data_IF_445484375372
#
_entry.id   IF_445484375372
#
_cell.length_a   1.000
_cell.length_b   1.000
_cell.length_c   1.000
_cell.angle_alpha   90.00
_cell.angle_beta   90.00
_cell.angle_gamma   90.00
#
_symmetry.space_group_name_H-M   'P 1'
#
loop_
_entity.id
_entity.type
_entity.pdbx_description
1 polymer ?
#
# COMPACT_ATOMS: atom_id res chain seq x y z
N UNK A 1 -5.79 18.59 2.58
CA UNK A 1 -4.55 18.54 3.55
C UNK A 1 -3.73 17.77 2.75
N UNK A 2 -4.50 15.76 2.71
CA UNK A 2 -3.38 14.84 2.65
C UNK A 2 -3.13 15.34 0.81
N UNK A 3 -4.01 15.39 0.35
CA UNK A 3 -3.12 15.71 -1.48
C UNK A 3 -2.69 16.90 -1.55
N UNK A 4 -2.07 17.37 -0.11
CA UNK A 4 -1.32 18.44 -0.57
C UNK A 4 -0.07 18.06 0.55
N UNK A 5 0.00 17.77 1.41
CA UNK A 5 0.77 17.15 2.27
C UNK A 5 1.41 15.71 1.78
N UNK A 6 0.82 14.87 0.86
CA UNK A 6 1.22 13.65 0.50
C UNK A 6 2.00 13.82 -1.00
N UNK A 7 1.55 14.65 -1.24
CA UNK A 7 1.27 14.83 -2.60
C UNK A 7 3.23 15.66 -3.01
N UNK A 8 3.80 16.40 -1.76
CA UNK A 8 4.79 17.03 -1.63
C UNK A 8 5.93 15.18 -1.95
N UNK A 9 5.48 14.06 -1.07
CA UNK A 9 6.10 13.47 -1.19
C UNK A 9 6.19 11.82 -1.88
N UNK A 10 5.69 11.70 -3.13
CA UNK A 10 5.85 10.97 -4.08
C UNK A 10 6.58 11.49 -5.16
N UNK A 11 6.95 12.43 -5.50
CA UNK A 11 7.97 13.25 -6.61
C UNK A 11 9.14 12.59 -6.74
N UNK A 12 9.37 11.74 -5.55
CA UNK A 12 10.86 10.50 -5.90
C UNK A 12 10.83 9.56 -5.66
N UNK A 13 9.51 8.98 -5.41
CA UNK A 13 9.37 7.41 -4.62
C UNK A 13 9.58 6.71 -5.49
N UNK A 14 9.56 6.12 -6.79
CA UNK A 14 8.92 5.13 -7.62
C UNK A 14 10.72 4.36 -8.23
N UNK A 15 12.10 5.12 -8.15
CA UNK A 15 13.23 4.24 -7.82
C UNK A 15 13.57 3.48 -6.50
N UNK A 16 12.72 3.68 -5.82
CA UNK A 16 12.84 3.38 -4.74
C UNK A 16 12.63 2.61 -3.20
N UNK A 17 11.12 2.20 -4.07
CA UNK A 17 10.44 0.83 -3.39
C UNK A 17 10.99 -0.57 -3.34
N UNK A 18 12.52 -0.08 -3.48
CA UNK A 18 12.60 -1.63 -4.24
C UNK A 18 13.22 -2.74 -2.98
N UNK A 19 12.52 -3.74 -2.54
CA UNK A 19 12.80 -5.06 -1.41
C UNK A 19 14.81 -5.01 -1.30
N UNK A 20 14.69 -5.20 -0.73
CA UNK A 20 16.44 -5.38 -0.11
C UNK A 20 16.71 -6.87 -0.17
N UNK A 21 17.52 -6.78 -1.11
CA UNK A 21 17.81 -8.45 -1.86
C UNK A 21 18.17 -9.79 -0.21
N UNK A 22 17.04 -10.11 -0.09
CA UNK A 22 16.93 -11.73 0.75
C UNK A 22 17.47 -12.89 -0.11
N UNK A 23 17.42 -13.36 0.53
CA UNK A 23 17.46 -15.15 -0.40
C UNK A 23 16.59 -16.09 0.53
N UNK A 24 15.50 -15.94 0.08
CA UNK A 24 14.75 -17.06 0.61
C UNK A 24 13.76 -17.24 -0.54
N UNK A 25 13.38 -18.29 -1.05
CA UNK A 25 12.07 -18.96 -1.87
C UNK A 25 11.46 -19.12 -1.06
N UNK A 26 9.85 -18.93 -1.14
CA UNK A 26 8.75 -19.66 -0.87
C UNK A 26 7.77 -19.61 -1.81
N UNK A 27 7.63 -21.02 -2.82
CA UNK A 27 6.28 -21.02 -3.67
C UNK A 27 5.31 -20.97 -3.40
N UNK A 28 4.15 -20.79 -4.20
CA UNK A 28 2.72 -20.85 -4.25
C UNK A 28 2.10 -19.98 -5.57
N UNK A 29 1.31 -21.63 -5.84
CA UNK A 29 0.47 -21.22 -7.43
C UNK A 29 -0.95 -20.34 -7.45
N UNK A 30 -1.06 -19.63 -7.42
CA UNK A 30 -2.63 -19.22 -8.44
C UNK A 30 -2.29 -17.91 -9.19
N UNK A 31 -2.91 -18.44 -10.13
CA UNK A 31 -3.66 -17.96 -11.41
C UNK A 31 -4.50 -17.23 -11.02
N UNK A 32 -4.62 -15.53 -11.17
CA UNK A 32 -6.16 -14.87 -10.22
C UNK A 32 -6.16 -13.85 -11.31
N UNK A 33 -7.97 -13.83 -11.59
CA UNK A 33 -8.36 -12.71 -12.24
C UNK A 33 -9.01 -11.92 -11.30
N UNK A 34 -8.43 -10.34 -11.44
CA UNK A 34 -8.94 -9.78 -10.34
C UNK A 34 -9.39 -8.82 -11.40
N UNK A 35 -10.97 -8.71 -10.87
CA UNK A 35 -12.17 -7.96 -11.90
C UNK A 35 -12.03 -6.88 -10.88
N UNK A 36 -12.32 -5.26 -10.99
CA UNK A 36 -11.87 -4.23 -9.99
C UNK A 36 -10.49 -3.93 -9.65
N UNK A 37 -9.60 -3.31 -10.99
CA UNK A 37 -8.52 -2.87 -9.94
C UNK A 37 -9.08 -0.94 -9.53
N UNK A 38 -9.20 -0.64 -8.51
CA UNK A 38 -9.48 0.76 -7.89
C UNK A 38 -8.49 1.42 -8.41
N UNK A 39 -8.70 2.45 -8.80
CA UNK A 39 -7.58 3.52 -9.15
C UNK A 39 -8.24 5.12 -8.47
N UNK A 40 -6.93 5.35 -8.26
CA UNK A 40 -6.82 6.91 -7.52
C UNK A 40 -7.81 7.69 -8.53
N UNK A 41 -8.55 8.71 -7.88
CA UNK A 41 -9.62 9.57 -8.47
C UNK A 41 -9.14 10.80 -9.58
N UNK A 42 -9.63 11.00 -10.75
CA UNK A 42 -9.03 11.51 -12.09
C UNK A 42 -8.34 13.59 -11.17
N UNK A 43 -8.66 13.67 -9.99
CA UNK A 43 -8.21 14.93 -9.91
C UNK A 43 -6.72 14.84 -8.62
N UNK A 44 -6.97 13.64 -8.04
CA UNK A 44 -5.52 12.96 -7.72
C UNK A 44 -4.15 12.80 -9.05
N UNK A 45 -4.66 12.16 -10.09
CA UNK A 45 -3.97 11.89 -11.90
C UNK A 45 -3.72 13.57 -11.51
N UNK A 46 -4.74 14.62 -11.86
CA UNK A 46 -4.38 15.55 -12.47
C UNK A 46 -3.19 16.19 -11.67
N UNK A 47 -3.66 16.14 -10.67
CA UNK A 47 -2.80 16.61 -9.05
C UNK A 47 -1.42 16.44 -9.35
N UNK A 48 -0.99 15.31 -9.32
CA UNK A 48 0.16 14.62 -9.68
C UNK A 48 0.72 14.91 -11.34
N UNK A 49 0.20 15.14 -11.96
CA UNK A 49 0.87 15.40 -13.36
C UNK A 49 1.05 16.86 -13.29
N UNK A 50 0.15 17.40 -12.87
CA UNK A 50 0.73 18.98 -12.43
C UNK A 50 2.05 19.48 -11.98
N UNK A 51 2.29 18.52 -10.67
CA UNK A 51 3.44 19.23 -10.24
C UNK A 51 4.79 18.10 -11.11
N UNK A 52 4.32 17.06 -11.44
CA UNK A 52 5.97 16.08 -12.26
C UNK A 52 5.92 17.53 -13.55
N UNK A 53 5.08 18.29 -14.10
CA UNK A 53 5.17 19.29 -14.91
C UNK A 53 6.10 20.37 -14.21
N UNK A 54 5.88 20.84 -13.39
CA UNK A 54 6.73 21.72 -11.89
C UNK A 54 7.98 21.78 -11.78
N UNK A 55 8.02 20.08 -11.31
CA UNK A 55 9.37 19.36 -10.94
C UNK A 55 10.42 19.65 -12.15
N UNK A 56 9.74 19.03 -13.71
CA UNK A 56 10.56 19.33 -14.83
C UNK A 56 10.99 20.11 -15.29
N UNK A 57 10.95 21.70 -15.10
CA UNK A 57 11.06 22.79 -14.74
C UNK A 57 12.27 23.50 -14.88
N UNK A 58 13.25 22.70 -13.96
CA UNK A 58 14.46 23.11 -13.28
C UNK A 58 14.48 23.98 -12.59
N UNK A 59 13.51 24.44 -11.73
CA UNK A 59 13.52 25.36 -10.55
C UNK A 59 14.20 24.52 -9.40
N UNK A 60 14.85 24.80 -9.35
CA UNK A 60 15.83 24.39 -7.69
C UNK A 60 15.11 23.83 -6.95
N UNK A 61 15.62 22.45 -6.66
CA UNK A 61 14.46 21.01 -6.01
C UNK A 61 15.18 21.30 -4.44
N UNK A 62 14.08 22.39 -3.81
CA UNK A 62 14.16 22.67 -2.52
C UNK A 62 14.01 21.65 -1.60
N UNK A 63 15.08 21.41 -0.38
CA UNK A 63 15.21 20.04 0.16
C UNK A 63 13.84 20.19 0.66
N UNK A 64 13.04 19.20 0.56
CA UNK A 64 11.89 18.58 1.25
C UNK A 64 11.88 18.55 2.59
N UNK A 65 11.00 19.07 3.56
CA UNK A 65 11.26 18.70 4.90
C UNK A 65 10.85 17.38 4.98
N UNK A 66 11.29 16.52 5.68
CA UNK A 66 10.22 15.31 5.94
C UNK A 66 9.53 15.20 6.28
N UNK A 67 8.43 14.95 6.04
CA UNK A 67 6.63 14.25 6.61
C UNK A 67 6.52 13.16 7.77
N UNK A 68 6.17 13.27 8.79
CA UNK A 68 6.19 12.93 10.36
C UNK A 68 4.12 12.11 9.54
N UNK A 69 3.52 11.12 9.61
CA UNK A 69 2.65 10.67 9.65
C UNK A 69 2.79 9.39 11.06
N UNK A 70 1.13 10.47 11.44
CA UNK A 70 1.02 9.92 12.99
C UNK A 70 0.11 8.59 12.18
N UNK A 71 0.34 7.38 12.64
CA UNK A 71 -0.07 5.95 12.54
C UNK A 71 -0.36 5.37 13.92
N UNK A 72 -1.62 5.04 13.85
CA UNK A 72 -2.83 4.17 14.41
C UNK A 72 -2.78 2.29 14.57
N UNK A 73 -2.55 1.77 15.60
CA UNK A 73 -3.35 0.46 14.94
C UNK A 73 -4.08 -0.15 15.80
N UNK A 74 -4.64 -0.76 15.04
CA UNK A 74 -5.94 -1.34 15.43
C UNK A 74 -6.13 -3.23 15.78
N UNK A 75 -6.01 -3.25 16.94
CA UNK A 75 -5.83 -4.87 16.44
C UNK A 75 -7.01 -5.40 16.97
N UNK A 76 -7.90 -5.82 15.53
CA UNK A 76 -9.33 -6.37 15.70
C UNK A 76 -9.30 -8.07 15.49
N UNK A 77 -9.42 -8.86 17.03
CA UNK A 77 -9.65 -10.29 16.93
C UNK A 77 -10.84 -11.03 17.46
N UNK A 78 -10.97 -12.33 17.01
CA UNK A 78 -11.94 -13.04 17.40
C UNK A 78 -11.99 -13.73 18.65
N UNK A 79 -10.99 -13.69 19.33
CA UNK A 79 -10.03 -14.13 20.60
C UNK A 79 -9.13 -13.76 20.98
N UNK A 80 -8.46 -13.89 22.16
CA UNK A 80 -7.03 -14.05 22.54
C UNK A 80 -6.09 -14.70 21.87
N UNK A 81 -5.93 -15.48 21.28
CA UNK A 81 -4.96 -16.19 20.71
C UNK A 81 -4.52 -15.53 19.49
N UNK A 82 -3.13 -15.74 18.88
CA UNK A 82 -2.28 -15.23 17.53
C UNK A 82 -3.24 -15.64 16.31
N UNK A 83 -3.65 -17.19 16.53
CA UNK A 83 -4.42 -17.37 15.32
C UNK A 83 -5.81 -16.82 15.20
N UNK A 84 -6.36 -16.50 16.15
CA UNK A 84 -7.70 -15.20 15.71
C UNK A 84 -7.08 -14.25 15.86
N UNK A 85 -6.45 -13.51 15.65
CA UNK A 85 -5.88 -12.06 14.63
C UNK A 85 -5.41 -11.39 16.39
N UNK A 86 -5.10 -11.71 17.49
CA UNK A 86 -4.35 -11.06 18.66
C UNK A 86 -2.89 -10.96 18.61
N UNK A 87 -2.22 -10.56 17.25
CA UNK A 87 -0.78 -9.89 17.46
C UNK A 87 -0.18 -9.23 18.59
N UNK A 88 1.08 -9.86 18.77
CA UNK A 88 1.39 -8.84 19.87
C UNK A 88 2.47 -7.92 19.58
N UNK A 89 2.57 -6.78 20.57
CA UNK A 89 3.08 -5.13 21.04
C UNK A 89 4.67 -5.76 19.61
N UNK A 90 5.18 -6.34 20.15
CA UNK A 90 6.37 -7.12 19.41
C UNK A 90 6.06 -6.94 17.79
N UNK A 91 5.04 -7.46 17.54
CA UNK A 91 5.00 -7.81 16.11
C UNK A 91 4.69 -6.08 15.94
N UNK A 92 3.90 -5.72 16.13
CA UNK A 92 3.46 -4.44 16.06
C UNK A 92 4.50 -3.69 16.14
N UNK A 93 5.78 -3.55 16.89
CA UNK A 93 6.37 -2.84 16.84
C UNK A 93 7.69 -3.09 15.70
N UNK A 94 7.72 -4.59 15.53
CA UNK A 94 8.87 -5.04 13.88
C UNK A 94 8.06 -4.47 13.07
N UNK A 95 6.26 -4.39 12.65
CA UNK A 95 5.96 -4.01 11.44
C UNK A 95 6.24 -2.29 11.24
N UNK A 96 6.48 -1.61 12.23
CA UNK A 96 6.53 -0.27 12.30
C UNK A 96 8.21 0.18 11.78
N UNK A 97 8.76 -0.93 12.23
CA UNK A 97 10.64 -0.73 12.02
C UNK A 97 10.25 -1.36 10.15
N UNK A 98 9.72 -1.82 10.22
CA UNK A 98 9.99 -2.52 8.52
C UNK A 98 8.97 -1.39 7.52
N UNK A 99 8.14 -0.70 7.95
CA UNK A 99 7.28 0.34 7.31
C UNK A 99 8.12 1.73 7.43
N UNK A 100 9.08 1.77 8.56
CA UNK A 100 9.67 2.88 8.60
C UNK A 100 10.87 2.89 7.88
N UNK A 101 11.65 1.60 8.02
CA UNK A 101 12.58 1.17 6.92
C UNK A 101 12.35 1.19 5.51
N UNK A 102 11.16 0.92 4.74
CA UNK A 102 11.01 1.12 3.60
C UNK A 102 10.74 2.92 3.29
N UNK A 103 10.57 3.71 3.97
CA UNK A 103 9.78 4.75 3.55
C UNK A 103 10.89 6.18 3.83
N UNK A 104 11.82 5.90 5.00
CA UNK A 104 12.73 7.01 5.60
C UNK A 104 13.13 7.69 4.61
N UNK A 105 14.25 6.97 2.82
CA UNK A 105 14.64 7.38 2.33
C UNK A 105 13.95 8.27 1.62
N UNK A 106 12.75 8.62 1.71
CA UNK A 106 12.02 9.19 0.96
C UNK A 106 11.12 10.65 1.73
N UNK A 107 12.02 10.31 2.75
CA UNK A 107 11.37 11.68 4.23
C UNK A 107 9.93 11.53 4.50
N UNK A 108 9.64 10.27 4.96
CA UNK A 108 8.22 9.76 4.58
C UNK A 108 9.18 8.90 6.68
N UNK A 109 8.19 9.35 7.62
CA UNK A 109 8.18 8.80 8.82
C UNK A 109 7.49 8.51 9.19
N UNK A 110 7.01 7.33 9.95
CA UNK A 110 5.81 6.87 10.73
C UNK A 110 5.63 6.42 11.77
N UNK A 111 5.40 7.51 12.80
CA UNK A 111 5.13 7.54 14.13
C UNK A 111 4.09 6.47 15.19
N UNK A 112 4.37 6.04 15.79
CA UNK A 112 3.48 5.07 16.37
C UNK A 112 2.69 5.59 17.05
N UNK A 113 1.35 6.07 17.15
CA UNK A 113 0.35 7.23 17.80
C UNK A 113 -0.31 6.73 19.13
N UNK A 114 -1.18 5.03 18.98
CA UNK A 114 -0.82 4.50 19.30
C UNK A 114 -2.17 2.97 19.39
N UNK A 115 -2.29 2.03 19.98
CA UNK A 115 -2.69 1.37 19.63
C UNK A 115 -3.81 0.67 20.36
N UNK A 116 -5.13 0.33 19.63
CA UNK A 116 -6.31 -0.60 20.40
C UNK A 116 -6.44 -1.67 19.73
N UNK A 117 -7.02 -2.84 20.78
CA UNK A 117 -7.61 -4.21 20.43
C UNK A 117 -9.06 -3.89 21.05
N UNK A 118 -9.52 -4.65 19.77
CA UNK A 118 -11.04 -4.86 20.06
C UNK A 118 -11.24 -6.59 19.85
N UNK A 119 -11.52 -7.20 20.46
CA UNK A 119 -12.44 -8.77 20.47
C UNK A 119 -13.87 -8.55 19.91
N UNK A 120 -13.90 -8.90 18.58
CA UNK A 120 -14.77 -9.02 18.28
C UNK A 120 -14.73 -10.05 16.77
N UNK A 121 -15.77 -11.16 17.10
CA UNK A 121 -15.72 -12.17 16.50
C UNK A 121 -16.29 -11.57 14.88
N UNK A 122 -17.41 -10.76 14.75
CA UNK A 122 -17.85 -10.14 13.87
C UNK A 122 -16.40 -8.88 13.16
N UNK A 123 -16.27 -7.75 13.55
CA UNK A 123 -15.39 -7.23 13.03
C UNK A 123 -13.63 -7.89 12.79
N UNK A 124 -13.33 -9.01 13.18
CA UNK A 124 -12.03 -9.53 13.10
C UNK A 124 -12.32 -10.26 11.62
N UNK A 125 -13.19 -10.45 10.71
CA UNK A 125 -13.43 -11.15 9.32
C UNK A 125 -13.52 -9.94 8.02
N UNK A 126 -13.51 -10.22 7.68
CA UNK A 126 -13.86 -9.71 6.46
C UNK A 126 -14.45 -10.09 5.27
N UNK A 127 -15.51 -9.06 5.02
CA UNK A 127 -16.20 -10.06 3.46
C UNK A 127 -15.85 -9.48 2.79
N UNK A 128 -16.60 -9.99 0.87
CA UNK A 128 -15.70 -9.44 -0.16
C UNK A 128 -16.51 -8.24 0.06
N UNK A 129 -16.15 -7.04 -0.94
CA UNK A 129 -16.70 -6.06 -1.10
C UNK A 129 -17.27 -4.98 0.18
N UNK A 130 -17.23 -5.18 1.26
CA UNK A 130 -17.29 -4.59 2.48
C UNK A 130 -16.25 -3.46 2.86
N UNK A 131 -17.07 -1.90 3.01
CA UNK A 131 -16.36 -1.22 3.33
C UNK A 131 -15.46 -0.81 4.25
N UNK A 132 -14.06 -0.37 4.21
CA UNK A 132 -13.05 -0.04 5.03
C UNK A 132 -14.08 0.77 6.62
N UNK A 133 -15.49 1.87 6.41
CA UNK A 133 -15.87 2.36 6.76
C UNK A 133 -16.74 1.98 8.32
N UNK A 134 -17.11 0.16 7.73
CA UNK A 134 -17.42 -0.45 8.81
C UNK A 134 -16.51 -0.29 10.33
N UNK A 135 -15.23 -0.25 9.94
CA UNK A 135 -13.93 -0.48 11.08
C UNK A 135 -14.07 1.19 11.44
N UNK A 136 -13.94 1.95 10.23
CA UNK A 136 -13.14 3.27 10.60
C UNK A 136 -13.84 4.28 11.47
N UNK A 137 -15.70 3.86 11.16
CA UNK A 137 -16.61 4.69 12.25
C UNK A 137 -16.16 4.14 13.01
N UNK A 138 -15.88 3.61 13.80
CA UNK A 138 -15.77 3.00 15.19
C UNK A 138 -14.36 3.33 15.60
N UNK A 139 -12.98 3.17 14.75
CA UNK A 139 -11.62 2.89 15.25
C UNK A 139 -11.00 3.80 14.96
N UNK A 140 -11.47 4.77 14.12
CA UNK A 140 -10.03 5.67 13.01
C UNK A 140 -9.67 6.72 13.99
N UNK A 141 -8.85 6.62 14.01
CA UNK A 141 -8.55 7.92 14.62
C UNK A 141 -7.61 8.93 13.95
N UNK A 142 -7.24 10.35 14.94
CA UNK A 142 -6.01 11.31 13.92
C UNK A 142 -6.99 12.12 12.95
N UNK A 143 -6.35 13.02 12.31
CA UNK A 143 -6.98 13.83 10.91
C UNK A 143 -7.00 12.66 10.02
N UNK A 144 -7.78 13.39 8.53
CA UNK A 144 -7.08 12.80 7.45
C UNK A 144 -5.87 13.27 7.37
N UNK A 145 -4.88 12.95 7.80
CA UNK A 145 -2.79 13.05 7.54
C UNK A 145 -2.52 11.68 8.62
N UNK A 146 -3.10 11.55 9.35
CA UNK A 146 -2.79 10.12 10.05
C UNK A 146 -3.27 9.00 9.44
N UNK A 147 -2.33 8.10 9.37
CA UNK A 147 -2.50 6.76 8.90
C UNK A 147 -2.99 5.62 9.87
N UNK A 148 -4.30 5.21 10.19
CA UNK A 148 -4.79 3.74 10.43
C UNK A 148 -4.56 2.78 10.17
N UNK A 149 -4.27 1.83 10.78
CA UNK A 149 -4.05 0.23 9.99
C UNK A 149 -4.88 -0.50 11.00
N UNK A 150 -5.58 -1.62 10.47
CA UNK A 150 -6.44 -2.57 11.11
C UNK A 150 -5.81 -3.80 10.77
N UNK A 151 -6.07 -4.41 11.60
CA UNK A 151 -5.15 -5.90 11.53
C UNK A 151 -6.01 -6.31 12.25
N UNK A 152 -6.86 -7.66 10.91
CA UNK A 152 -7.93 -8.57 10.86
C UNK A 152 -7.27 -9.78 11.39
N UNK A 153 -8.52 -10.78 11.56
CA UNK A 153 -8.31 -12.22 11.83
C UNK A 153 -7.84 -12.94 10.25
N UNK A 154 -9.47 -12.49 9.41
CA UNK A 154 -9.42 -13.42 7.80
C UNK A 154 -9.94 -12.01 7.06
N UNK A 155 -9.22 -12.13 5.60
CA UNK A 155 -9.48 -11.22 4.70
C UNK A 155 -10.29 -11.86 3.71
N UNK A 156 -10.75 -11.38 2.81
CA UNK A 156 -11.82 -12.23 1.92
C UNK A 156 -11.26 -12.91 0.35
N UNK A 157 -11.30 -13.70 0.14
CA UNK A 157 -10.55 -14.86 -0.80
C UNK A 157 -9.36 -14.83 -0.53
N UNK A 158 -8.36 -14.60 -1.35
CA UNK A 158 -7.05 -15.05 -1.65
C UNK A 158 -5.86 -13.13 -1.31
N UNK A 159 -6.79 -12.10 -0.86
CA UNK A 159 -6.41 -10.62 -0.58
C UNK A 159 -5.75 -10.71 0.86
N UNK A 160 -4.53 -10.47 0.80
CA UNK A 160 -4.04 -10.34 2.17
C UNK A 160 -3.99 -8.76 2.86
N UNK A 161 -4.26 -7.51 2.06
CA UNK A 161 -4.61 -6.76 2.69
C UNK A 161 -5.43 -5.86 1.15
N UNK A 162 -5.86 -4.56 2.18
CA UNK A 162 -6.56 -3.67 0.96
C UNK A 162 -6.58 -2.03 1.66
N UNK A 163 -6.12 -0.93 1.10
CA UNK A 163 -6.33 0.46 1.43
C UNK A 163 -6.98 1.04 0.01
N UNK A 164 -7.61 2.11 1.13
CA UNK A 164 -8.20 3.10 -0.04
C UNK A 164 -6.88 3.94 -0.83
N UNK A 165 -7.49 4.47 -1.99
CA UNK A 165 -6.63 5.65 -2.85
C UNK A 165 -6.74 7.15 -2.05
N UNK A 166 -5.95 8.16 -2.16
CA UNK A 166 -6.21 9.36 -1.20
C UNK A 166 -7.24 9.87 -2.16
N UNK A 167 -8.51 10.75 -1.76
CA UNK A 167 -9.28 11.74 -2.45
C UNK A 167 -9.22 13.17 -1.83
N UNK A 168 -9.74 13.88 -2.85
CA UNK A 168 -9.45 15.52 -2.44
C UNK A 168 -10.56 15.82 -1.44
N UNK A 169 -10.98 16.36 -0.42
CA UNK A 169 -11.98 16.77 0.63
C UNK A 169 -12.82 15.48 0.91
N UNK A 170 -12.31 14.22 1.54
CA UNK A 170 -12.74 13.41 2.11
C UNK A 170 -14.35 13.39 2.36
N UNK A 171 -14.99 14.50 3.29
CA UNK A 171 -16.20 14.59 3.49
C UNK A 171 -16.74 12.77 4.07
N UNK A 172 -17.62 12.36 3.56
CA UNK A 172 -18.39 11.40 3.90
C UNK A 172 -17.83 9.95 3.61
N UNK A 173 -16.30 10.14 2.84
CA UNK A 173 -15.82 9.08 2.39
C UNK A 173 -15.06 8.62 3.61
N UNK A 174 -14.56 9.91 4.65
CA UNK A 174 -13.66 9.86 5.71
C UNK A 174 -13.64 8.29 6.34
N UNK A 175 -14.44 7.91 6.70
CA UNK A 175 -14.20 6.72 7.43
C UNK A 175 -13.70 5.74 6.88
N UNK A 176 -13.66 5.49 5.44
CA UNK A 176 -13.06 4.47 4.87
C UNK A 176 -11.66 4.52 4.46
N UNK A 177 -10.99 5.68 4.68
CA UNK A 177 -9.54 6.03 5.03
C UNK A 177 -8.72 4.97 5.67
N UNK A 178 -7.69 4.28 5.20
CA UNK A 178 -6.91 3.70 6.05
C UNK A 178 -6.93 2.51 5.28
N UNK A 179 -5.95 1.33 5.86
CA UNK A 179 -5.25 0.23 5.66
C UNK A 179 -5.73 -1.08 6.52
N UNK A 180 -6.47 -2.08 6.11
CA UNK A 180 -6.68 -3.31 6.82
C UNK A 180 -5.80 -4.90 5.87
N UNK A 181 -5.55 -5.42 6.85
CA UNK A 181 -4.31 -7.05 6.48
C UNK A 181 -4.64 -7.76 7.52
N UNK A 182 -4.29 -9.25 6.89
CA UNK A 182 -4.36 -10.08 7.96
C UNK A 182 -3.40 -10.44 8.67
N UNK A 183 -3.37 -10.63 9.92
CA UNK A 183 -2.47 -10.24 11.36
C UNK A 183 -0.93 -11.76 10.48
N UNK A 184 -1.07 -12.57 10.06
CA UNK A 184 -0.19 -13.40 9.71
C UNK A 184 1.02 -12.84 8.56
N UNK A 185 0.18 -11.53 7.89
CA UNK A 185 0.96 -10.48 7.28
C UNK A 185 2.34 -10.05 8.04
N UNK A 186 2.25 -9.71 9.83
CA UNK A 186 3.54 -9.37 10.11
C UNK A 186 4.64 -9.80 10.67
N UNK A 187 5.46 -9.25 10.85
CA UNK A 187 7.01 -10.54 11.38
C UNK A 187 6.27 -10.80 12.85
N UNK A 188 6.87 -11.46 13.42
CA UNK A 188 7.96 -12.55 13.12
C UNK A 188 7.39 -13.69 12.05
N UNK A 189 5.96 -13.71 11.47
CA UNK A 189 5.14 -14.23 11.03
C UNK A 189 5.71 -14.32 9.12
N UNK A 190 5.58 -13.33 8.42
CA UNK A 190 6.02 -12.93 7.37
C UNK A 190 7.09 -11.78 7.77
N UNK A 191 7.29 -10.82 6.54
CA UNK A 191 8.47 -10.10 6.39
C UNK A 191 7.42 -8.61 6.60
N UNK A 192 6.40 -8.53 6.36
CA UNK A 192 5.73 -6.95 6.88
C UNK A 192 5.69 -6.20 4.96
N UNK A 193 5.92 -7.08 4.29
CA UNK A 193 5.52 -6.21 2.98
C UNK A 193 4.33 -6.31 2.32
N UNK A 194 3.81 -6.88 2.60
CA UNK A 194 1.96 -6.54 2.51
C UNK A 194 1.16 -5.38 2.61
N UNK A 195 1.92 -4.90 4.30
CA UNK A 195 2.07 -3.95 4.43
C UNK A 195 2.46 -2.90 3.84
N UNK A 196 3.40 -2.70 3.33
CA UNK A 196 3.90 -1.30 2.40
C UNK A 196 3.26 -1.48 1.49
N UNK A 197 2.97 -2.49 0.73
CA UNK A 197 2.41 -2.37 -0.51
C UNK A 197 0.89 -1.44 -0.11
N UNK A 198 0.48 -2.05 0.78
CA UNK A 198 -0.99 -1.27 1.03
C UNK A 198 -1.03 0.17 1.51
N UNK A 199 0.70 0.80 2.33
CA UNK A 199 0.48 1.72 2.21
C UNK A 199 1.06 2.98 1.28
N UNK A 200 1.64 1.92 0.42
CA UNK A 200 1.91 2.66 -0.77
C UNK A 200 0.71 2.70 -1.77
N UNK A 201 -0.14 2.04 -1.31
CA UNK A 201 -2.07 2.72 -2.51
C UNK A 201 -2.47 4.14 -1.34
N UNK A 202 -2.54 3.72 0.10
CA UNK A 202 -2.52 4.74 0.94
C UNK A 202 -2.14 5.87 0.53
N UNK A 203 -0.77 5.95 0.20
CA UNK A 203 -0.24 7.29 -0.55
C UNK A 203 -0.31 7.79 -1.96
N UNK A 204 -1.31 6.49 -2.62
CA UNK A 204 -1.66 7.07 -3.96
C UNK A 204 -0.75 6.40 -5.13
N UNK A 205 -0.06 5.69 -5.02
CA UNK A 205 0.54 4.65 -5.92
C UNK A 205 -0.10 3.45 -6.32
N UNK A 206 -0.14 3.36 -7.87
CA UNK A 206 -0.69 1.82 -8.48
C UNK A 206 0.31 0.92 -8.54
N UNK A 207 -0.70 -0.40 -8.74
CA UNK A 207 0.23 -1.71 -9.29
C UNK A 207 1.26 -0.87 -10.24
N UNK A 208 2.58 -1.40 -10.52
CA UNK A 208 3.34 -1.50 -11.23
C UNK A 208 3.08 -1.87 -12.88
N UNK A 209 2.37 -2.86 -12.48
CA UNK A 209 1.70 -3.48 -13.90
C UNK A 209 -0.02 -3.04 -14.06
N UNK A 210 -0.18 -1.94 -13.49
CA UNK A 210 -1.71 -1.76 -13.61
C UNK A 210 -2.37 -1.62 -15.05
N UNK A 211 -3.34 -2.48 -15.09
CA UNK A 211 -4.48 -2.82 -16.40
C UNK A 211 -5.50 -1.60 -16.19
N UNK A 212 -5.31 -0.70 -17.41
CA UNK A 212 -6.50 -0.26 -17.62
C UNK A 212 -7.78 -0.37 -18.47
N UNK A 213 -7.44 -2.07 -19.16
CA UNK A 213 -8.48 -2.18 -19.81
C UNK A 213 -8.08 -3.85 -19.77
N UNK A 214 -9.38 -4.43 -19.62
CA UNK A 214 -9.47 -6.23 -20.01
C UNK A 214 -8.69 -6.99 -21.08
N UNK A 215 -7.10 -7.39 -20.55
CA UNK A 215 -6.32 -8.36 -21.25
C UNK A 215 -5.37 -6.96 -22.16
N UNK A 216 -4.87 -6.32 -20.79
CA UNK A 216 -3.70 -5.29 -21.50
C UNK A 216 -2.47 -6.32 -22.21
N UNK A 217 -1.62 -4.96 -22.81
CA UNK A 217 -0.52 -5.62 -23.95
C UNK A 217 0.32 -4.46 -23.19
N UNK A 218 1.78 -4.47 -23.73
CA UNK A 218 2.64 -3.87 -23.49
C UNK A 218 2.74 -2.12 -24.23
N UNK A 219 1.29 -2.16 -24.91
CA UNK A 219 1.05 -0.64 -25.59
C UNK A 219 -0.31 -0.51 -24.89
N UNK A 220 -1.12 -0.86 -24.42
CA UNK A 220 -2.50 -0.76 -23.99
C UNK A 220 -2.43 -0.64 -22.57
N UNK A 221 -1.73 -1.42 -21.49
CA UNK A 221 -1.34 -1.14 -20.06
C UNK A 221 -0.73 -0.10 -19.76
N UNK A 222 -1.17 0.95 -19.47
CA UNK A 222 -0.49 2.35 -18.58
C UNK A 222 0.42 2.05 -17.92
N UNK A 223 0.62 1.42 -16.72
CA UNK A 223 1.42 0.86 -16.11
C UNK A 223 0.81 1.74 -14.89
N UNK A 224 2.03 1.84 -14.06
CA UNK A 224 1.88 2.63 -12.69
C UNK A 224 1.51 4.09 -12.93
N UNK A 225 1.62 4.83 -13.97
CA UNK A 225 1.96 6.36 -14.51
C UNK A 225 2.81 6.98 -13.71
N UNK A 226 4.41 5.90 -13.64
CA UNK A 226 5.43 6.74 -13.02
C UNK A 226 6.17 6.39 -13.51
N UNK A 227 7.06 7.22 -14.51
CA UNK A 227 7.93 7.47 -15.08
C UNK A 227 9.16 6.59 -15.14
N UNK A 228 9.74 6.14 -13.77
CA UNK A 228 10.98 5.51 -13.92
C UNK A 228 10.49 3.63 -13.61
N UNK A 229 9.30 3.74 -13.28
CA UNK A 229 8.92 2.18 -13.51
C UNK A 229 8.63 1.62 -15.12
N UNK A 230 9.13 0.74 -15.77
CA UNK A 230 9.33 -0.08 -16.57
C UNK A 230 7.91 -0.35 -17.04
N UNK A 231 7.11 -0.22 -18.47
CA UNK A 231 5.62 -0.70 -18.50
C UNK A 231 5.88 -2.16 -18.60
N UNK A 232 5.26 -3.23 -18.09
CA UNK A 232 5.47 -4.58 -17.55
C UNK A 232 3.78 -5.23 -17.19
N UNK A 233 3.58 -6.33 -18.13
CA UNK A 233 2.18 -6.99 -17.89
C UNK A 233 2.30 -7.74 -16.79
N UNK A 234 1.51 -7.99 -15.61
CA UNK A 234 1.18 -8.70 -14.42
C UNK A 234 1.96 -9.81 -14.28
N UNK A 235 3.15 -10.11 -13.74
CA UNK A 235 4.30 -11.03 -13.69
C UNK A 235 3.18 -12.57 -13.59
N UNK A 236 3.64 -13.97 -14.47
CA UNK A 236 2.82 -14.68 -14.65
C UNK A 236 3.64 -16.16 -13.11
N UNK A 237 3.14 -16.04 -11.84
CA UNK A 237 3.72 -16.44 -10.82
C UNK A 237 4.66 -16.08 -9.66
N UNK A 238 5.51 -16.51 -9.07
CA UNK A 238 6.31 -16.12 -7.38
C UNK A 238 7.40 -16.06 -7.70
N UNK A 239 8.27 -16.19 -9.19
CA UNK A 239 9.74 -16.09 -8.66
C UNK A 239 10.12 -14.88 -9.41
N UNK A 240 11.08 -14.85 -8.83
CA UNK A 240 12.21 -13.34 -7.89
C UNK A 240 13.27 -13.57 -9.34
N UNK A 241 13.31 -14.07 -10.46
CA UNK A 241 13.81 -14.30 -11.45
C UNK A 241 13.67 -12.75 -12.10
N UNK A 242 14.68 -12.68 -13.18
CA UNK A 242 14.76 -11.18 -14.17
C UNK A 242 13.89 -11.77 -14.92
N UNK A 243 12.44 -11.36 -15.44
CA UNK A 243 11.28 -11.02 -16.06
C UNK A 243 11.33 -9.68 -17.21
N UNK A 244 11.00 -10.24 -18.42
CA UNK A 244 10.59 -9.17 -19.25
C UNK A 244 9.46 -9.39 -19.56
N UNK A 245 8.71 -9.19 -19.70
CA UNK A 245 6.90 -9.40 -19.95
C UNK A 245 6.59 -8.50 -21.66
N UNK A 246 7.30 -7.42 -21.12
CA UNK A 246 7.47 -6.31 -22.71
C UNK A 246 8.44 -6.23 -22.84
N UNK A 247 8.95 -6.90 -23.86
CA UNK A 247 10.51 -6.32 -24.81
C UNK A 247 10.62 -5.03 -25.19
N UNK A 248 11.92 -4.73 -24.87
CA UNK A 248 12.17 -3.30 -24.96
C UNK A 248 11.79 -1.97 -24.30
N UNK A 249 10.61 -2.49 -22.96
CA UNK A 249 10.37 -1.67 -22.03
C UNK A 249 11.07 -1.50 -20.95
N UNK A 250 12.45 -2.46 -20.58
CA UNK A 250 12.88 -2.49 -19.53
C UNK A 250 12.61 -4.07 -18.78
N UNK A 251 13.22 -4.24 -17.43
CA UNK A 251 12.70 -5.51 -17.08
C UNK A 251 11.99 -5.40 -15.81
N UNK A 252 11.14 -6.46 -16.10
CA UNK A 252 10.03 -6.33 -15.10
C UNK A 252 10.20 -6.01 -13.43
N UNK A 253 9.78 -4.69 -12.53
CA UNK A 253 10.41 -4.51 -11.26
C UNK A 253 9.99 -5.56 -10.42
N UNK A 254 10.03 -6.53 -10.44
CA UNK A 254 9.37 -7.51 -9.78
C UNK A 254 9.90 -7.70 -8.24
N UNK A 255 10.61 -6.31 -7.79
CA UNK A 255 11.16 -6.05 -6.53
C UNK A 255 10.57 -5.06 -5.72
N UNK A 256 10.00 -3.96 -6.79
CA UNK A 256 8.75 -3.10 -6.07
C UNK A 256 8.20 -3.77 -5.40
N UNK A 257 7.90 -2.70 -4.35
CA UNK A 257 6.46 -3.47 -3.13
C UNK A 257 5.24 -3.13 -4.26
N UNK A 258 4.84 -2.82 -5.34
CA UNK A 258 4.00 -2.27 -5.78
C UNK A 258 3.95 -3.53 -6.99
N UNK A 259 4.81 -4.26 -7.15
CA UNK A 259 4.64 -5.69 -8.27
C UNK A 259 4.30 -6.71 -8.18
N UNK A 260 3.76 -6.44 -6.55
CA UNK A 260 3.16 -8.03 -5.74
C UNK A 260 4.05 -9.00 -5.03
#
# INVERSE_FOLDING_TARGET
>A
MKPLLLLNALLSASSAMVFPRQTTHLGGNSTRELKNCQQPDDAFLQLTEQLEAEEGDGTALVPRADVEIETYIHVIAAGKKVEDGWVSDESITQQMHVINAAFAKRGLHFTHAGTTHTLSKDLAIITAGEPISRLGTQLRQGGYDALNLYIVKDMPGNVAGDCTFPVPNPGPAFPNDGCRFNWDTLPPRSNGRVVIHEIGHWLGLLHTFQEGVVNPTCTTGHGDRVKDTPIHLRPKGLGCGRVSTCPGKGSDPVHNYMSE
#
